data_IF_314271745232
#
_entry.id   IF_314271745232
#
_cell.length_a   1.000
_cell.length_b   1.000
_cell.length_c   1.000
_cell.angle_alpha   90.00
_cell.angle_beta   90.00
_cell.angle_gamma   90.00
#
_symmetry.space_group_name_H-M   'P 1'
#
loop_
_entity.id
_entity.type
_entity.pdbx_description
1 polymer ?
#
# COMPACT_ATOMS: atom_id res chain seq x y z
N UNK A 1 -13.00 -16.66 -11.47
CA UNK A 1 -11.95 -17.16 -12.36
C UNK A 1 -10.55 -17.13 -11.27
N UNK A 2 -10.15 -18.21 -11.97
CA UNK A 2 -8.49 -18.25 -11.33
C UNK A 2 -7.77 -17.50 -11.94
N UNK A 3 -7.53 -16.43 -11.13
CA UNK A 3 -6.46 -15.28 -11.54
C UNK A 3 -5.01 -16.14 -12.32
N UNK A 4 -4.33 -15.93 -13.13
CA UNK A 4 -3.30 -16.71 -13.73
C UNK A 4 -1.76 -15.90 -12.74
N UNK A 5 -0.89 -16.87 -12.21
CA UNK A 5 -0.20 -16.25 -10.97
C UNK A 5 0.83 -15.13 -11.60
N UNK A 6 1.01 -14.57 -12.73
CA UNK A 6 1.77 -13.86 -13.45
C UNK A 6 0.38 -12.58 -13.06
N UNK A 7 -1.02 -12.55 -13.44
CA UNK A 7 -1.65 -11.18 -13.24
C UNK A 7 -1.48 -11.42 -11.49
N UNK A 8 -1.24 -12.15 -10.61
CA UNK A 8 -1.27 -11.99 -9.40
C UNK A 8 -0.62 -11.47 -8.63
N UNK A 9 0.95 -11.41 -9.78
CA UNK A 9 2.09 -10.52 -9.30
C UNK A 9 1.98 -9.85 -9.67
N UNK A 10 1.78 -8.94 -10.86
CA UNK A 10 1.22 -7.92 -10.97
C UNK A 10 0.37 -7.47 -10.42
N UNK A 11 -0.53 -7.74 -10.12
CA UNK A 11 -1.48 -6.76 -9.18
C UNK A 11 -1.22 -6.83 -7.97
N UNK A 12 -0.10 -7.64 -7.25
CA UNK A 12 0.41 -7.32 -5.56
C UNK A 12 1.37 -6.09 -6.09
N UNK A 13 2.02 -5.95 -7.49
CA UNK A 13 3.24 -5.01 -7.77
C UNK A 13 2.49 -3.14 -7.57
N UNK A 14 1.01 -3.61 -8.27
CA UNK A 14 0.33 -2.03 -8.70
C UNK A 14 0.18 -1.71 -6.56
N UNK A 15 -0.38 -2.88 -6.31
CA UNK A 15 -0.86 -2.59 -5.03
C UNK A 15 -0.26 -2.29 -4.12
N UNK A 16 1.55 -2.51 -4.30
CA UNK A 16 2.64 -1.91 -3.68
C UNK A 16 3.01 -0.55 -3.54
N UNK A 17 3.15 0.11 -5.09
CA UNK A 17 3.14 1.27 -5.77
C UNK A 17 2.28 2.14 -5.33
N UNK A 18 0.64 1.80 -5.02
CA UNK A 18 -0.58 2.73 -4.40
C UNK A 18 0.18 2.68 -2.73
N UNK A 19 0.01 1.79 -2.45
CA UNK A 19 0.64 2.02 -0.90
C UNK A 19 1.75 2.80 -0.80
N UNK A 20 2.87 3.09 -1.12
CA UNK A 20 3.96 3.78 -1.22
C UNK A 20 3.43 4.70 -1.85
N UNK A 21 2.55 5.58 -2.68
CA UNK A 21 2.14 6.76 -3.05
C UNK A 21 1.62 7.53 -1.92
N UNK A 22 0.56 6.88 -1.51
CA UNK A 22 -0.39 6.90 -0.31
C UNK A 22 0.40 7.58 1.18
N UNK A 23 1.81 6.72 1.06
CA UNK A 23 3.01 7.42 2.53
C UNK A 23 3.73 8.69 2.18
N UNK A 24 3.65 8.74 0.56
CA UNK A 24 4.52 9.86 0.20
C UNK A 24 3.96 10.77 0.16
N UNK A 25 2.21 10.59 -0.20
CA UNK A 25 1.49 12.03 -0.83
C UNK A 25 0.44 12.26 0.70
N UNK A 26 0.77 13.11 1.67
CA UNK A 26 -0.07 12.74 2.71
C UNK A 26 -1.38 14.17 2.32
N UNK A 27 -1.40 14.77 1.51
CA UNK A 27 -2.44 15.46 0.93
C UNK A 27 -3.96 14.60 0.47
N UNK A 28 -3.21 13.21 0.25
CA UNK A 28 -5.09 12.28 -0.28
C UNK A 28 -5.33 11.83 1.06
N UNK A 29 -4.61 11.85 2.00
CA UNK A 29 -5.75 11.57 3.70
C UNK A 29 -6.00 13.31 4.06
N UNK A 30 -5.35 13.91 4.37
CA UNK A 30 -5.71 15.19 4.53
C UNK A 30 -6.78 16.09 3.60
N UNK A 31 -8.27 16.41 4.05
CA UNK A 31 -9.17 16.97 4.12
C UNK A 31 -9.11 18.56 4.20
N UNK A 32 -9.68 19.46 3.04
CA UNK A 32 -9.14 20.52 3.21
C UNK A 32 -10.05 21.45 4.54
N UNK A 33 -9.70 21.87 5.45
CA UNK A 33 -10.44 22.71 6.68
C UNK A 33 -10.09 22.04 8.06
N UNK A 34 -9.69 21.13 7.89
CA UNK A 34 -9.65 20.66 9.43
C UNK A 34 -7.73 20.04 9.57
N UNK A 35 -7.18 21.16 10.39
CA UNK A 35 -5.78 20.98 10.80
C UNK A 35 -5.85 19.96 12.32
N UNK A 36 -7.12 19.23 12.13
CA UNK A 36 -7.10 18.40 13.83
C UNK A 36 -7.36 16.74 12.87
N UNK A 37 -6.81 17.14 11.45
CA UNK A 37 -7.03 15.70 11.01
C UNK A 37 -5.43 15.56 10.94
N UNK A 38 -4.53 16.02 11.47
CA UNK A 38 -2.89 15.68 11.13
C UNK A 38 -2.91 13.90 11.48
N UNK A 39 -3.35 14.04 12.65
CA UNK A 39 -2.95 12.64 13.60
C UNK A 39 -3.76 11.47 12.38
N UNK A 40 -5.00 11.60 12.35
CA UNK A 40 -5.81 10.54 11.43
C UNK A 40 -4.48 10.34 9.78
N UNK A 41 -4.12 11.56 9.59
CA UNK A 41 -3.06 11.46 8.07
C UNK A 41 -2.04 10.61 8.39
N UNK A 42 -1.27 10.90 9.66
CA UNK A 42 -0.40 10.16 10.33
C UNK A 42 -0.66 9.05 10.55
N UNK A 43 -1.88 8.19 11.25
CA UNK A 43 -2.19 7.18 11.46
C UNK A 43 -2.15 6.50 9.92
N UNK A 44 -3.03 7.20 8.85
CA UNK A 44 -3.16 6.27 7.32
C UNK A 44 -2.05 6.41 6.52
N UNK A 45 -0.97 6.78 6.63
CA UNK A 45 0.02 6.77 6.26
C UNK A 45 1.05 6.04 6.79
N UNK A 46 0.99 5.83 7.75
CA UNK A 46 1.31 4.03 8.92
C UNK A 46 0.98 3.11 8.20
N UNK A 47 -0.09 2.99 8.28
CA UNK A 47 -0.52 1.64 7.52
C UNK A 47 -0.88 1.66 6.32
N UNK A 48 -0.43 2.80 5.41
CA UNK A 48 0.08 2.21 4.04
C UNK A 48 1.01 1.66 4.11
N UNK A 49 1.95 1.67 4.69
CA UNK A 49 3.58 1.45 4.44
C UNK A 49 3.80 0.47 5.34
N UNK A 50 2.55 -0.14 6.02
CA UNK A 50 3.00 -1.43 6.63
C UNK A 50 2.35 -2.24 5.84
N UNK A 51 1.17 -2.32 5.20
CA UNK A 51 0.51 -2.76 4.25
C UNK A 51 1.83 -2.50 3.15
N UNK A 52 2.43 -1.79 2.31
CA UNK A 52 3.07 -1.96 1.48
C UNK A 52 4.61 -2.64 1.70
N UNK A 53 4.86 -2.70 2.73
CA UNK A 53 6.15 -3.76 3.21
C UNK A 53 4.99 -5.57 3.59
N UNK A 54 4.01 -5.67 4.41
CA UNK A 54 3.37 -7.06 4.34
C UNK A 54 3.10 -7.53 2.58
N UNK A 55 2.73 -6.81 1.96
CA UNK A 55 2.55 -7.03 0.65
C UNK A 55 3.89 -7.31 -0.15
N UNK A 56 5.02 -6.87 0.20
CA UNK A 56 6.56 -7.30 -0.88
C UNK A 56 6.90 -8.30 0.05
N UNK A 57 6.94 -8.32 1.67
CA UNK A 57 7.39 -9.46 2.02
C UNK A 57 6.49 -10.76 1.37
N UNK A 58 5.26 -10.92 1.43
CA UNK A 58 4.50 -11.72 0.52
C UNK A 58 4.40 -12.00 -0.43
N UNK A 59 4.80 -11.33 -1.58
CA UNK A 59 5.49 -11.33 -2.86
C UNK A 59 6.89 -11.44 -2.87
N UNK A 60 7.41 -11.63 -2.56
CA UNK A 60 8.59 -11.97 -1.80
C UNK A 60 9.00 -13.82 -1.92
N UNK A 61 8.07 -14.06 -0.42
CA UNK A 61 7.77 -15.63 -0.34
C UNK A 61 7.31 -16.53 -1.36
N UNK A 62 6.25 -15.66 -2.25
CA UNK A 62 5.38 -16.10 -3.92
C UNK A 62 6.53 -16.38 -4.55
N UNK A 63 7.55 -15.36 -4.79
CA UNK A 63 8.85 -15.71 -5.73
C UNK A 63 9.69 -16.85 -5.81
N UNK A 64 9.69 -16.31 -4.13
CA UNK A 64 11.27 -17.53 -3.90
C UNK A 64 10.62 -18.92 -3.71
N UNK A 65 9.48 -19.36 -3.21
CA UNK A 65 8.79 -20.95 -2.85
C UNK A 65 8.12 -20.66 -3.95
N UNK A 66 8.26 -20.36 -5.00
CA UNK A 66 7.76 -21.15 -6.52
C UNK A 66 8.52 -21.75 -7.35
#
# INVERSE_FOLDING_TARGET
MKMSSNSYIIAKIIFIIVAIYLFFNPEVFVTKGYDLSIDGAVICRGLSLICAINMASTLLDNIYKR
#
